data_IF_367616122196
#
_entry.id   IF_367616122196
#
_cell.length_a   1.000
_cell.length_b   1.000
_cell.length_c   1.000
_cell.angle_alpha   90.00
_cell.angle_beta   90.00
_cell.angle_gamma   90.00
#
_symmetry.space_group_name_H-M   'P 1'
#
loop_
_entity.id
_entity.type
_entity.pdbx_description
1 polymer ?
#
# COMPACT_ATOMS: atom_id res chain seq x y z
N UNK A 1 19.98 -7.28 39.93
CA UNK A 1 19.09 -7.66 38.93
C UNK A 1 17.96 -8.51 39.76
N UNK A 2 17.11 -7.73 39.34
CA UNK A 2 15.57 -7.62 39.92
C UNK A 2 14.24 -8.77 39.33
N UNK A 3 14.62 -10.11 39.16
CA UNK A 3 13.21 -11.00 39.43
C UNK A 3 12.24 -10.61 39.45
N UNK A 4 11.22 -10.33 38.34
CA UNK A 4 10.12 -10.17 38.38
C UNK A 4 9.00 -11.05 38.26
N UNK A 5 9.24 -12.39 38.88
CA UNK A 5 8.99 -13.81 38.34
C UNK A 5 7.23 -13.70 38.72
N UNK A 6 6.49 -13.03 39.13
CA UNK A 6 5.00 -12.81 39.44
C UNK A 6 4.27 -12.52 38.06
N UNK A 7 4.64 -11.76 37.51
CA UNK A 7 3.97 -11.31 36.27
C UNK A 7 4.29 -12.05 34.63
N UNK A 8 5.03 -12.79 35.25
CA UNK A 8 5.03 -13.50 33.66
C UNK A 8 4.06 -15.18 33.82
N UNK A 9 3.67 -15.45 35.11
CA UNK A 9 3.02 -16.80 34.81
C UNK A 9 1.20 -16.24 34.62
N UNK A 10 0.50 -15.45 35.15
CA UNK A 10 -0.18 -14.89 34.59
C UNK A 10 -0.38 -14.11 32.78
N UNK A 11 0.80 -13.81 32.12
CA UNK A 11 0.83 -13.38 30.97
C UNK A 11 0.96 -14.35 30.14
N UNK A 12 1.74 -15.55 30.82
CA UNK A 12 2.13 -16.78 29.84
C UNK A 12 0.93 -17.86 29.23
N UNK A 13 -0.04 -17.25 30.90
CA UNK A 13 -1.84 -17.80 30.76
C UNK A 13 -2.57 -17.44 30.22
N UNK A 14 -2.55 -15.86 29.91
CA UNK A 14 -3.49 -15.45 29.30
C UNK A 14 -3.18 -15.55 27.50
N UNK A 15 -1.60 -15.39 27.16
CA UNK A 15 -1.00 -15.48 25.72
C UNK A 15 -0.99 -16.84 25.16
N UNK A 16 -1.44 -17.93 26.13
CA UNK A 16 -1.77 -19.25 25.60
C UNK A 16 -3.33 -19.65 25.49
N UNK A 17 -3.97 -18.93 26.07
CA UNK A 17 -5.50 -19.22 25.95
C UNK A 17 -6.03 -18.53 24.59
N UNK A 18 -5.12 -16.84 24.22
CA UNK A 18 -5.79 -16.48 23.08
C UNK A 18 -4.88 -16.86 21.78
N UNK A 19 -3.57 -17.49 21.40
CA UNK A 19 -2.45 -17.67 21.00
C UNK A 19 -1.80 -18.54 20.45
N UNK A 20 -2.23 -19.85 20.91
CA UNK A 20 -1.91 -21.25 20.69
C UNK A 20 -0.27 -21.98 20.56
N UNK A 21 0.03 -20.98 21.64
CA UNK A 21 1.57 -21.35 21.26
C UNK A 21 2.33 -22.54 22.22
N UNK A 22 2.18 -23.75 20.83
CA UNK A 22 2.54 -25.29 20.82
C UNK A 22 3.66 -25.46 21.57
N UNK A 23 4.54 -24.66 22.80
CA UNK A 23 5.77 -24.85 23.55
C UNK A 23 5.57 -25.12 24.81
N UNK A 24 6.07 -25.64 25.20
CA UNK A 24 6.07 -26.49 26.63
C UNK A 24 6.95 -25.99 28.26
N UNK A 25 7.52 -24.84 27.48
CA UNK A 25 8.27 -24.04 28.48
C UNK A 25 8.31 -22.77 28.55
N UNK A 26 7.95 -22.64 29.51
CA UNK A 26 7.41 -20.98 30.27
C UNK A 26 8.81 -20.78 31.04
N UNK A 27 9.95 -21.00 30.87
CA UNK A 27 11.55 -20.63 31.36
C UNK A 27 12.32 -20.22 30.39
N UNK A 28 11.60 -19.31 29.39
CA UNK A 28 12.65 -18.43 28.70
C UNK A 28 12.65 -17.27 28.98
N UNK A 29 14.21 -16.31 29.74
CA UNK A 29 14.41 -15.27 29.86
C UNK A 29 13.52 -14.03 28.50
N UNK A 30 12.33 -13.70 28.89
CA UNK A 30 12.16 -12.54 28.04
C UNK A 30 13.36 -11.55 27.80
N UNK A 31 14.16 -11.45 26.59
CA UNK A 31 14.91 -10.39 26.11
C UNK A 31 14.16 -9.92 25.47
N UNK A 32 14.19 -8.48 25.71
CA UNK A 32 13.68 -7.14 25.16
C UNK A 32 13.67 -7.07 24.06
N UNK A 33 15.23 -7.70 23.43
CA UNK A 33 15.66 -7.73 21.96
C UNK A 33 15.35 -9.26 21.13
N UNK A 34 14.59 -9.89 22.03
CA UNK A 34 14.64 -11.48 21.13
C UNK A 34 13.34 -11.43 20.39
N UNK A 35 12.64 -9.78 20.33
CA UNK A 35 11.60 -9.67 18.96
C UNK A 35 12.22 -10.01 17.89
N UNK A 36 12.62 -11.27 17.17
CA UNK A 36 12.34 -11.89 16.12
C UNK A 36 13.07 -12.86 15.58
N UNK A 37 12.35 -14.00 15.62
CA UNK A 37 12.49 -15.18 15.19
C UNK A 37 11.31 -14.51 13.69
N UNK A 38 12.70 -14.94 12.58
CA UNK A 38 12.17 -14.79 11.00
C UNK A 38 10.89 -15.62 10.28
N UNK A 39 10.70 -16.73 11.47
CA UNK A 39 9.46 -17.81 11.53
C UNK A 39 7.93 -16.94 11.48
N UNK A 40 8.44 -16.00 12.71
CA UNK A 40 7.56 -15.08 13.10
C UNK A 40 6.65 -14.20 11.86
N UNK A 41 7.42 -13.65 11.26
CA UNK A 41 7.48 -12.55 10.20
C UNK A 41 6.77 -13.28 9.34
N UNK A 42 7.09 -14.59 8.61
CA UNK A 42 6.46 -15.57 7.83
C UNK A 42 4.98 -15.73 7.91
N UNK A 43 4.47 -15.68 9.20
CA UNK A 43 3.30 -16.38 9.46
C UNK A 43 2.06 -15.07 9.62
N UNK A 44 2.85 -13.71 9.48
CA UNK A 44 2.32 -12.51 9.68
C UNK A 44 1.95 -12.08 7.85
N UNK A 45 3.26 -12.06 7.36
CA UNK A 45 3.32 -12.60 6.09
C UNK A 45 2.66 -12.74 5.06
N UNK A 46 2.24 -14.56 5.61
CA UNK A 46 1.58 -15.13 5.08
C UNK A 46 0.16 -14.79 5.30
N UNK A 47 -0.24 -14.54 6.80
CA UNK A 47 -1.59 -13.96 7.22
C UNK A 47 -2.23 -12.51 6.45
N UNK A 48 -1.06 -11.60 5.84
CA UNK A 48 -1.45 -10.75 5.24
C UNK A 48 -1.50 -10.99 3.86
N UNK A 49 -0.51 -12.25 3.39
CA UNK A 49 -1.08 -12.71 1.92
C UNK A 49 -2.12 -13.87 1.82
N UNK A 50 -2.71 -14.57 2.13
CA UNK A 50 -3.33 -15.65 2.82
C UNK A 50 -4.51 -15.04 3.61
N UNK A 51 -5.29 -13.71 3.10
CA UNK A 51 -6.65 -13.32 3.25
C UNK A 51 -7.74 -13.19 3.31
N UNK A 52 -8.74 -13.67 3.54
CA UNK A 52 -10.13 -13.98 3.22
C UNK A 52 -10.77 -13.04 2.36
N UNK A 53 -10.24 -11.81 2.15
CA UNK A 53 -11.01 -10.67 1.35
C UNK A 53 -10.61 -11.10 -0.35
N UNK A 54 -9.50 -11.74 -0.42
CA UNK A 54 -9.35 -12.33 -1.93
C UNK A 54 -10.18 -13.75 -1.97
N UNK A 55 -11.19 -13.89 -1.38
CA UNK A 55 -12.18 -15.13 -1.83
C UNK A 55 -12.46 -14.61 -3.43
N UNK A 56 -12.38 -16.29 -3.93
CA UNK A 56 -12.70 -16.23 -5.06
C UNK A 56 -14.26 -15.68 -5.49
N UNK A 57 -15.26 -15.60 -4.83
CA UNK A 57 -16.95 -14.37 -4.91
C UNK A 57 -16.53 -13.21 -4.81
N UNK A 58 -15.48 -12.43 -4.45
CA UNK A 58 -15.47 -10.90 -4.34
C UNK A 58 -14.29 -10.77 -5.43
N UNK A 59 -14.05 -11.68 -5.65
CA UNK A 59 -12.53 -11.58 -7.15
C UNK A 59 -12.99 -10.51 -7.89
N UNK A 60 -14.32 -11.11 -8.92
CA UNK A 60 -15.28 -10.02 -9.74
C UNK A 60 -15.09 -8.29 -9.55
N UNK A 61 -16.06 -8.29 -8.22
CA UNK A 61 -16.02 -6.78 -7.80
C UNK A 61 -14.86 -6.00 -7.42
N UNK A 62 -13.77 -6.84 -7.19
CA UNK A 62 -12.12 -6.14 -6.58
C UNK A 62 -11.75 -5.55 -7.83
N UNK A 63 -11.93 -6.45 -9.27
CA UNK A 63 -11.71 -6.51 -10.48
C UNK A 63 -12.02 -5.33 -11.11
N UNK A 64 -13.27 -5.19 -10.71
CA UNK A 64 -13.85 -4.30 -11.65
C UNK A 64 -13.49 -2.78 -10.73
N UNK A 65 -13.77 -2.71 -9.71
CA UNK A 65 -13.27 -1.32 -8.60
C UNK A 65 -11.52 -1.39 -9.46
N UNK A 66 -11.11 -1.91 -9.10
CA UNK A 66 -9.19 -1.53 -9.30
C UNK A 66 -8.72 -1.22 -10.80
N UNK A 67 -9.64 -1.82 -11.96
CA UNK A 67 -10.10 -1.33 -13.30
C UNK A 67 -10.38 -0.01 -13.45
N UNK A 68 -11.58 0.46 -12.91
CA UNK A 68 -12.55 1.73 -12.68
C UNK A 68 -11.27 2.64 -12.50
N UNK A 69 -10.74 2.80 -11.28
CA UNK A 69 -9.59 3.39 -10.28
C UNK A 69 -8.94 3.34 -11.31
N UNK A 70 -8.03 2.57 -11.96
CA UNK A 70 -6.90 2.68 -13.04
C UNK A 70 -7.24 3.78 -13.83
N UNK A 71 -8.22 3.51 -14.52
CA UNK A 71 -9.10 4.37 -15.82
C UNK A 71 -8.89 6.04 -15.31
N UNK A 72 -9.60 6.00 -14.32
CA UNK A 72 -10.17 7.41 -13.72
C UNK A 72 -8.31 7.87 -12.93
N UNK A 73 -7.65 7.45 -12.78
CA UNK A 73 -6.15 7.87 -11.85
C UNK A 73 -5.65 8.40 -13.45
N UNK A 74 -5.55 7.49 -14.16
CA UNK A 74 -5.50 7.46 -16.09
C UNK A 74 -5.44 9.04 -16.95
N UNK A 75 -6.77 8.90 -16.69
CA UNK A 75 -7.43 10.52 -16.76
C UNK A 75 -7.56 11.48 -16.27
N UNK A 76 -7.09 11.37 -14.71
CA UNK A 76 -6.58 12.42 -13.50
C UNK A 76 -5.21 12.95 -14.16
N UNK A 77 -4.52 11.75 -14.39
CA UNK A 77 -3.03 12.11 -14.67
C UNK A 77 -2.54 12.90 -15.80
N UNK A 78 -3.84 12.12 -17.41
CA UNK A 78 -3.61 12.92 -18.54
C UNK A 78 -4.13 14.08 -18.09
N UNK A 79 -4.95 14.60 -17.67
CA UNK A 79 -6.13 15.87 -17.47
C UNK A 79 -4.70 16.77 -16.39
N UNK A 80 -4.34 16.40 -15.69
CA UNK A 80 -3.16 17.10 -15.11
C UNK A 80 -1.79 17.50 -16.11
N UNK A 81 -1.79 16.35 -16.60
CA UNK A 81 0.02 16.88 -17.77
C UNK A 81 -0.50 17.80 -18.55
N UNK A 82 -2.21 17.98 -19.18
CA UNK A 82 -2.47 18.81 -20.43
C UNK A 82 -2.23 19.97 -19.54
N UNK A 83 -3.07 20.15 -18.61
CA UNK A 83 -3.47 21.51 -17.90
C UNK A 83 -1.77 22.22 -17.23
N UNK A 84 -0.97 21.30 -17.30
CA UNK A 84 0.03 22.38 -17.03
C UNK A 84 0.80 22.69 -18.18
N UNK A 85 1.01 21.78 -18.97
CA UNK A 85 1.09 22.22 -20.74
C UNK A 85 0.71 23.36 -21.37
N UNK A 86 -0.53 23.66 -20.86
CA UNK A 86 -1.48 24.63 -21.29
C UNK A 86 -1.29 26.09 -20.79
N UNK A 87 -0.81 26.00 -19.19
CA UNK A 87 -1.01 27.38 -18.49
C UNK A 87 0.23 27.60 -17.83
N UNK A 88 1.61 28.86 -18.36
CA UNK A 88 2.54 28.81 -17.48
C UNK A 88 2.56 29.58 -16.64
N UNK A 89 1.39 29.93 -16.01
CA UNK A 89 1.74 31.05 -14.88
C UNK A 89 0.31 31.06 -14.04
N UNK A 90 0.28 29.73 -13.47
CA UNK A 90 -1.15 29.80 -12.01
C UNK A 90 -0.17 29.40 -10.96
N UNK A 91 -0.33 30.17 -9.69
CA UNK A 91 0.34 29.97 -8.61
C UNK A 91 0.04 28.78 -8.20
N UNK A 92 1.30 28.17 -7.11
CA UNK A 92 1.78 26.82 -6.92
C UNK A 92 0.46 26.72 -5.92
N UNK A 93 -1.03 25.99 -6.37
CA UNK A 93 -2.07 25.23 -5.36
C UNK A 93 -1.83 23.75 -5.21
N UNK A 94 -0.76 23.84 -3.83
CA UNK A 94 -0.48 22.30 -3.68
C UNK A 94 -2.08 21.73 -2.69
N UNK A 95 -2.51 20.84 -3.20
CA UNK A 95 -3.45 19.67 -2.13
C UNK A 95 -2.97 20.21 -0.58
N UNK A 96 -2.11 20.22 -0.25
CA UNK A 96 -1.45 20.96 1.14
C UNK A 96 -0.56 22.21 0.62
N UNK A 97 -1.11 23.46 1.84
CA UNK A 97 -0.51 24.67 1.75
C UNK A 97 0.94 24.32 2.76
N UNK A 98 2.17 24.42 1.93
CA UNK A 98 3.55 24.01 2.76
C UNK A 98 4.01 25.10 2.11
N UNK A 99 4.93 25.71 3.24
CA UNK A 99 6.28 26.97 2.78
C UNK A 99 7.09 26.03 2.36
N UNK A 100 8.04 26.24 1.63
CA UNK A 100 9.44 25.95 0.73
C UNK A 100 9.86 26.92 0.62
N UNK A 101 10.42 27.29 1.96
CA UNK A 101 11.53 28.52 2.26
C UNK A 101 12.82 27.88 1.35
N UNK A 102 13.18 26.85 0.70
CA UNK A 102 14.51 26.36 0.17
C UNK A 102 14.44 26.12 -1.09
N UNK A 103 13.02 26.07 -1.41
CA UNK A 103 13.22 25.51 -2.89
C UNK A 103 12.91 26.70 -4.00
N UNK A 104 13.55 27.24 -5.17
CA UNK A 104 13.24 28.06 -5.71
C UNK A 104 11.71 27.56 -7.04
N UNK A 105 11.17 28.04 -7.02
CA UNK A 105 9.33 28.29 -7.89
C UNK A 105 9.63 27.18 -9.08
N UNK A 106 11.10 27.50 -9.98
CA UNK A 106 11.08 27.24 -11.20
C UNK A 106 11.44 25.39 -11.07
N UNK A 107 12.27 25.50 -10.00
CA UNK A 107 12.88 23.65 -9.91
C UNK A 107 11.32 23.14 -9.37
N UNK A 108 10.67 23.54 -8.38
CA UNK A 108 9.04 22.82 -7.95
C UNK A 108 8.35 22.34 -9.05
N UNK A 109 8.13 23.38 -9.91
CA UNK A 109 7.82 23.05 -11.21
C UNK A 109 7.97 22.03 -12.18
N UNK A 110 9.28 22.07 -12.40
CA UNK A 110 9.96 20.99 -13.31
C UNK A 110 9.84 19.65 -12.63
N UNK A 111 10.22 19.76 -11.14
CA UNK A 111 9.77 18.48 -10.26
C UNK A 111 8.54 17.81 -10.70
N UNK A 112 7.74 19.19 -10.61
CA UNK A 112 6.07 18.60 -10.61
C UNK A 112 5.51 17.99 -11.76
N UNK A 113 5.66 18.37 -12.84
CA UNK A 113 5.89 17.96 -14.59
C UNK A 113 6.86 16.73 -14.50
N UNK A 114 7.94 16.06 -14.01
CA UNK A 114 8.09 14.95 -14.29
C UNK A 114 7.38 13.98 -13.46
N UNK A 115 7.34 14.28 -12.51
CA UNK A 115 6.19 13.65 -11.41
C UNK A 115 5.07 13.11 -11.83
N UNK A 116 4.29 14.36 -12.51
CA UNK A 116 3.16 14.01 -13.16
C UNK A 116 3.36 13.18 -14.90
N UNK A 117 4.39 13.29 -15.28
CA UNK A 117 4.77 12.16 -16.20
C UNK A 117 4.85 10.96 -15.89
N UNK A 118 6.02 10.98 -14.81
CA UNK A 118 6.07 9.74 -14.43
C UNK A 118 4.34 9.00 -13.70
N UNK A 119 3.97 9.56 -12.91
CA UNK A 119 2.75 9.09 -12.55
C UNK A 119 1.49 8.71 -13.21
N UNK A 120 1.52 9.57 -14.89
CA UNK A 120 1.06 8.86 -15.68
C UNK A 120 1.19 7.67 -16.27
N UNK A 121 2.84 7.37 -16.81
CA UNK A 121 3.15 6.27 -17.04
C UNK A 121 2.95 5.22 -16.09
N UNK A 122 2.83 5.49 -14.84
CA UNK A 122 2.56 4.04 -13.77
C UNK A 122 1.05 3.59 -13.42
N UNK A 123 0.07 4.75 -13.96
CA UNK A 123 -0.97 4.44 -14.10
C UNK A 123 -1.04 3.83 -15.19
N UNK A 124 -0.83 3.79 -16.69
CA UNK A 124 -0.83 3.20 -17.26
C UNK A 124 -0.14 1.93 -17.63
N UNK A 125 0.53 1.54 -16.92
CA UNK A 125 1.56 0.15 -16.87
C UNK A 125 0.48 -0.67 -15.99
N UNK A 126 -0.41 -0.30 -14.98
CA UNK A 126 -0.95 -0.54 -13.99
C UNK A 126 -2.25 -1.02 -15.22
N UNK A 127 -2.99 -0.35 -15.55
CA UNK A 127 -3.89 -0.29 -16.16
C UNK A 127 -3.97 -1.72 -17.52
N UNK A 128 -2.86 -1.48 -17.97
CA UNK A 128 -2.27 -2.11 -18.92
C UNK A 128 -2.43 -3.88 -18.19
N UNK A 129 -1.74 -3.87 -17.12
CA UNK A 129 -1.36 -5.43 -16.49
C UNK A 129 -2.66 -6.13 -16.10
N UNK A 130 -3.68 -5.44 -15.67
CA UNK A 130 -4.75 -5.55 -15.67
C UNK A 130 -5.93 -5.79 -16.57
N UNK A 131 -5.33 -5.21 -17.86
CA UNK A 131 -6.35 -5.66 -18.97
C UNK A 131 -5.48 -7.02 -19.61
N UNK A 132 -4.20 -7.18 -19.41
CA UNK A 132 -3.23 -8.18 -19.84
C UNK A 132 -2.91 -9.25 -19.14
N UNK A 133 -3.84 -9.09 -17.99
CA UNK A 133 -3.72 -10.26 -16.86
C UNK A 133 -2.18 -10.25 -16.37
N UNK A 134 -1.47 -9.39 -16.18
CA UNK A 134 -0.34 -9.87 -16.04
C UNK A 134 0.34 -8.61 -14.81
N UNK A 135 1.00 -10.00 -13.60
CA UNK A 135 1.51 -9.26 -12.65
C UNK A 135 2.69 -8.40 -12.01
N UNK A 136 3.24 -9.09 -13.74
CA UNK A 136 4.60 -8.33 -13.39
C UNK A 136 4.74 -6.59 -14.10
N UNK A 137 3.77 -5.87 -14.52
CA UNK A 137 2.84 -4.96 -15.07
C UNK A 137 3.02 -3.85 -13.64
N UNK A 138 2.15 -4.83 -12.92
CA UNK A 138 1.43 -3.68 -11.72
C UNK A 138 2.88 -3.55 -10.39
N UNK A 139 3.55 -4.23 -10.63
CA UNK A 139 4.98 -4.33 -9.63
C UNK A 139 5.62 -2.77 -9.48
N UNK A 140 5.76 -2.15 -10.71
CA UNK A 140 6.35 -0.56 -10.68
C UNK A 140 5.22 0.31 -9.79
N UNK A 141 3.75 0.41 -9.89
CA UNK A 141 2.91 0.74 -8.86
C UNK A 141 2.89 0.19 -7.49
N UNK A 142 2.81 -0.61 -7.45
CA UNK A 142 3.07 -1.07 -6.25
C UNK A 142 4.03 -0.76 -5.09
N UNK A 143 5.22 -0.74 -5.73
CA UNK A 143 6.29 -0.08 -5.27
C UNK A 143 6.42 1.39 -5.00
N UNK A 144 5.94 2.42 -5.78
CA UNK A 144 5.89 3.50 -6.14
C UNK A 144 4.58 4.23 -4.92
N UNK A 145 3.42 3.66 -4.78
CA UNK A 145 2.62 4.08 -4.31
C UNK A 145 2.93 3.53 -2.83
N UNK A 146 3.80 2.37 -2.27
CA UNK A 146 3.99 2.00 -1.09
C UNK A 146 5.45 2.97 -0.33
N UNK A 147 6.03 3.13 -1.47
CA UNK A 147 7.04 4.42 -1.10
C UNK A 147 6.51 6.05 -0.97
N UNK A 148 5.18 6.33 -1.21
CA UNK A 148 4.77 7.54 -1.59
C UNK A 148 3.78 7.38 0.37
N UNK A 149 2.87 6.48 0.23
CA UNK A 149 2.87 6.19 1.72
C UNK A 149 3.44 6.15 2.94
N UNK A 150 4.88 5.73 2.62
CA UNK A 150 5.99 5.56 3.88
C UNK A 150 6.10 6.72 4.13
N UNK A 151 6.45 7.30 3.08
CA UNK A 151 6.75 9.15 2.91
C UNK A 151 5.88 10.15 3.51
N UNK A 152 4.23 9.70 3.94
CA UNK A 152 3.22 10.39 3.64
C UNK A 152 3.28 10.22 5.23
N UNK A 153 3.37 9.17 5.70
CA UNK A 153 3.46 8.39 6.88
C UNK A 153 4.22 8.91 8.27
N UNK A 154 5.52 8.99 7.40
CA UNK A 154 7.14 9.73 8.38
C UNK A 154 6.36 11.38 8.51
N UNK A 155 6.23 11.94 7.27
CA UNK A 155 5.44 13.60 7.45
C UNK A 155 4.71 13.72 8.70
N UNK A 156 3.29 12.53 8.53
CA UNK A 156 2.23 13.00 9.38
C UNK A 156 2.88 12.56 10.73
N UNK A 157 3.56 11.45 10.86
CA UNK A 157 4.04 10.84 12.10
C UNK A 157 5.12 12.29 13.27
N UNK A 158 5.78 13.24 12.15
CA UNK A 158 6.63 14.11 12.28
C UNK A 158 5.60 15.22 12.30
N UNK A 159 4.69 15.57 11.99
CA UNK A 159 3.44 16.60 12.25
C UNK A 159 3.36 16.84 13.53
N UNK A 160 3.07 15.40 13.85
CA UNK A 160 2.19 14.78 15.12
C UNK A 160 3.23 14.92 15.95
N UNK A 161 3.81 14.44 16.26
CA UNK A 161 5.51 14.88 17.18
C UNK A 161 5.20 16.23 17.40
N UNK A 162 5.55 17.37 16.34
CA UNK A 162 5.67 18.74 16.70
C UNK A 162 4.26 19.33 16.72
N UNK A 163 3.21 18.91 17.40
CA UNK A 163 2.03 19.29 17.74
C UNK A 163 1.09 20.38 16.65
N UNK A 164 1.58 20.13 15.27
CA UNK A 164 1.21 20.84 14.45
C UNK A 164 -0.14 20.54 13.78
N UNK A 165 -0.81 19.19 14.05
CA UNK A 165 -2.01 18.66 13.44
C UNK A 165 -2.83 18.16 15.10
N UNK A 166 -4.22 18.86 14.26
CA UNK A 166 -5.01 17.89 15.25
C UNK A 166 -5.75 17.00 14.75
N UNK A 167 -5.93 16.08 15.56
CA UNK A 167 -6.92 14.62 14.50
C UNK A 167 -7.54 14.87 14.51
N UNK A 168 -8.13 15.31 13.31
CA UNK A 168 -9.88 15.17 12.74
C UNK A 168 -9.87 13.60 11.97
N UNK A 169 -10.99 12.97 12.05
CA UNK A 169 -11.48 12.17 11.26
C UNK A 169 -11.36 12.06 10.15
N UNK A 170 -11.32 12.71 9.35
CA UNK A 170 -11.14 13.20 7.45
C UNK A 170 -9.59 13.22 7.53
N UNK A 171 -8.65 13.45 8.22
CA UNK A 171 -7.22 13.43 7.99
C UNK A 171 -7.03 11.48 8.14
N UNK A 172 -7.30 10.71 9.41
CA UNK A 172 -7.18 9.18 9.02
C UNK A 172 -7.75 8.94 8.04
N UNK A 173 -9.64 9.57 7.90
CA UNK A 173 -9.72 8.57 6.39
C UNK A 173 -9.01 9.08 5.41
N UNK A 174 -8.25 9.86 4.50
CA UNK A 174 -7.39 10.54 4.29
C UNK A 174 -6.07 9.03 3.97
N UNK A 175 -5.91 9.39 4.79
CA UNK A 175 -4.51 8.13 4.99
C UNK A 175 -4.62 6.73 5.01
N UNK A 176 -5.88 6.36 4.91
CA UNK A 176 -6.75 4.81 5.09
C UNK A 176 -6.38 4.75 4.03
N UNK A 177 -7.68 5.29 3.09
CA UNK A 177 -7.84 5.40 1.81
C UNK A 177 -7.09 4.62 0.80
N UNK A 178 -5.57 5.31 0.75
CA UNK A 178 -4.74 4.81 -0.12
C UNK A 178 -3.86 3.15 0.01
N UNK A 179 -3.60 3.49 1.48
CA UNK A 179 -3.50 1.89 2.16
C UNK A 179 -4.64 0.89 1.46
N UNK A 180 -5.93 1.43 1.69
CA UNK A 180 -6.80 0.43 1.26
C UNK A 180 -6.53 -0.22 -0.57
N UNK A 181 -6.18 0.82 -1.28
CA UNK A 181 -6.82 0.75 -2.66
C UNK A 181 -5.39 -0.03 -3.10
N UNK A 182 -4.26 0.23 -2.69
CA UNK A 182 -2.87 -0.72 -2.37
C UNK A 182 -3.42 -1.88 -2.39
N UNK A 183 -3.80 -2.12 -1.05
CA UNK A 183 -4.35 -3.40 -0.69
C UNK A 183 -4.98 -4.30 -1.88
N UNK A 184 -5.88 -3.81 -2.66
CA UNK A 184 -6.88 -4.07 -3.42
C UNK A 184 -6.09 -4.35 -4.54
N UNK A 185 -5.12 -3.56 -5.23
CA UNK A 185 -4.05 -3.82 -6.06
C UNK A 185 -2.91 -4.86 -6.06
N UNK A 186 -2.48 -5.07 -4.45
CA UNK A 186 -1.62 -6.67 -4.20
C UNK A 186 -2.59 -7.53 -4.10
N UNK A 187 -4.15 -7.58 -3.83
CA UNK A 187 -4.56 -8.91 -4.00
C UNK A 187 -4.89 -9.26 -5.59
N UNK A 188 -5.31 -8.31 -6.21
CA UNK A 188 -5.61 -9.02 -7.71
C UNK A 188 -4.26 -9.11 -8.36
N UNK A 189 -3.10 -8.85 -8.09
CA UNK A 189 -1.55 -8.76 -8.68
C UNK A 189 -1.30 -10.93 -7.93
N UNK A 190 -1.93 -10.62 -6.88
CA UNK A 190 -1.38 -11.99 -6.28
C UNK A 190 -2.25 -13.27 -6.81
N UNK A 191 -3.53 -13.14 -6.87
CA UNK A 191 -4.75 -14.12 -7.88
C UNK A 191 -4.08 -14.33 -9.18
N UNK A 192 -3.70 -12.88 -9.76
CA UNK A 192 -3.04 -13.54 -11.24
C UNK A 192 -1.48 -14.00 -10.91
N UNK A 193 -1.09 -13.63 -10.02
CA UNK A 193 0.60 -14.71 -9.61
C UNK A 193 -0.03 -16.48 -9.61
N UNK A 194 -1.28 -16.50 -8.81
CA UNK A 194 -1.53 -18.04 -8.32
C UNK A 194 -2.18 -18.18 -9.88
N UNK A 195 -2.83 -17.57 -10.53
CA UNK A 195 -3.63 -18.32 -11.89
C UNK A 195 -2.46 -18.67 -13.11
N UNK A 196 -1.64 -17.91 -13.16
CA UNK A 196 -0.17 -18.44 -13.72
C UNK A 196 0.11 -19.59 -12.87
N UNK A 197 1.07 -19.51 -12.11
CA UNK A 197 1.50 -20.83 -11.61
C UNK A 197 0.49 -22.07 -11.46
N UNK A 198 -0.98 -21.97 -11.42
CA UNK A 198 -1.99 -22.71 -11.68
C UNK A 198 -1.73 -23.49 -12.99
N UNK A 199 -1.65 -22.50 -13.95
CA UNK A 199 -1.31 -22.69 -15.77
C UNK A 199 -3.01 -22.45 -15.80
N UNK A 200 -4.18 -21.92 -15.12
CA UNK A 200 -5.22 -21.88 -15.59
C UNK A 200 -5.77 -20.13 -16.00
N UNK A 201 -5.06 -19.94 -16.64
CA UNK A 201 -4.84 -18.43 -17.80
C UNK A 201 -6.30 -18.31 -17.88
N UNK A 202 -6.48 -19.24 -18.95
CA UNK A 202 -7.89 -19.23 -20.00
C UNK A 202 -9.36 -18.88 -19.30
N UNK A 203 -9.08 -19.26 -17.84
CA UNK A 203 -10.48 -18.68 -16.69
C UNK A 203 -10.77 -17.62 -16.40
N UNK A 204 -9.54 -16.82 -16.22
CA UNK A 204 -9.68 -15.37 -16.02
C UNK A 204 -9.22 -14.37 -17.21
N UNK A 205 -8.94 -14.96 -18.37
CA UNK A 205 -9.20 -14.08 -19.24
C UNK A 205 -11.10 -13.64 -20.11
N UNK A 206 -11.19 -12.41 -19.76
CA UNK A 206 -12.59 -11.70 -19.74
C UNK A 206 -12.76 -11.68 -21.51
N UNK A 207 -11.62 -12.06 -22.33
CA UNK A 207 -11.60 -11.45 -23.67
C UNK A 207 -10.66 -12.28 -24.23
N UNK A 208 -11.39 -13.64 -25.16
CA UNK A 208 -11.11 -14.38 -26.05
C UNK A 208 -10.05 -13.76 -27.23
N UNK A 209 -10.25 -12.53 -27.66
CA UNK A 209 -9.73 -11.76 -28.64
C UNK A 209 -8.59 -11.64 -29.40
N UNK A 210 -7.91 -12.66 -28.62
CA UNK A 210 -6.13 -12.50 -29.16
C UNK A 210 -6.00 -14.34 -29.00
N UNK A 211 -6.83 -14.86 -30.18
CA UNK A 211 -5.70 -16.21 -30.47
C UNK A 211 -5.01 -16.29 -31.96
#
# INVERSE_FOLDING_TARGET
MYKISTFDNKLCHVLRHHLDLAGNDCGIPYSIWSFSPATRWNVIYEFFTNKPMCQAALFPLIYWMVLFISIWGTIRSIIEFIGRLGVKDKGIVLWRQRSYNMLTLSMLCKCRLVGAFVMFHIWLLLSYGIMTVSPHYMIPWLTINLVTMLFEMITWLLNLSLGQTKMDLHTVCSILLPFAFHWLVACVRNVFRNAIDMKDLDKLRLWPIFK
#
